data_IF_106373031584
#
_entry.id   IF_106373031584
#
_cell.length_a   1.000
_cell.length_b   1.000
_cell.length_c   1.000
_cell.angle_alpha   90.00
_cell.angle_beta   90.00
_cell.angle_gamma   90.00
#
_symmetry.space_group_name_H-M   'P 1'
#
loop_
_entity.id
_entity.type
_entity.pdbx_description
1 polymer ?
#
# COMPACT_ATOMS: atom_id res chain seq x y z
N UNK A 1 73.73 -7.50 28.98
CA UNK A 1 73.20 -8.74 27.73
C UNK A 1 71.56 -8.83 28.11
N UNK A 2 70.77 -8.19 27.70
CA UNK A 2 69.26 -8.81 26.65
C UNK A 2 69.76 -10.31 27.05
N UNK A 3 68.05 -10.92 26.84
CA UNK A 3 67.34 -11.09 26.39
C UNK A 3 66.28 -11.51 26.92
N UNK A 4 64.87 -10.82 26.56
CA UNK A 4 63.52 -11.29 27.34
C UNK A 4 62.78 -11.57 26.09
N UNK A 5 62.25 -13.19 25.79
CA UNK A 5 61.62 -13.86 25.31
C UNK A 5 60.21 -13.30 25.57
N UNK A 6 59.20 -12.27 24.58
CA UNK A 6 58.27 -12.18 24.61
C UNK A 6 57.95 -13.12 23.44
N UNK A 7 56.38 -14.29 23.91
CA UNK A 7 56.12 -15.29 23.08
C UNK A 7 54.58 -14.47 22.43
N UNK A 8 54.97 -13.84 21.26
CA UNK A 8 53.32 -13.30 20.67
C UNK A 8 52.71 -13.91 20.10
N UNK A 9 51.50 -14.55 20.38
CA UNK A 9 50.61 -15.55 19.78
C UNK A 9 49.87 -14.79 19.00
N UNK A 10 50.06 -14.75 17.51
CA UNK A 10 49.29 -14.25 16.22
C UNK A 10 48.14 -15.37 16.33
N UNK A 11 46.77 -14.76 17.10
CA UNK A 11 46.00 -15.49 16.51
C UNK A 11 44.91 -14.64 15.12
N UNK A 12 45.22 -15.21 14.39
CA UNK A 12 44.38 -15.41 12.23
C UNK A 12 42.97 -16.09 12.76
N UNK A 13 42.37 -14.34 13.05
CA UNK A 13 40.56 -14.73 12.75
C UNK A 13 40.38 -14.74 11.42
N UNK A 14 40.63 -15.64 10.36
CA UNK A 14 39.60 -15.57 9.14
C UNK A 14 37.96 -15.72 9.22
N UNK A 15 37.52 -14.22 9.20
CA UNK A 15 36.24 -14.09 9.14
C UNK A 15 35.47 -14.19 8.23
N UNK A 16 34.70 -15.15 7.52
CA UNK A 16 34.37 -14.76 6.70
C UNK A 16 32.94 -14.49 6.53
N UNK A 17 33.44 -13.65 5.96
CA UNK A 17 32.23 -12.47 5.62
C UNK A 17 30.85 -13.01 4.71
N UNK A 18 30.01 -13.84 5.25
CA UNK A 18 28.73 -14.08 4.44
C UNK A 18 28.03 -12.58 3.83
N UNK A 19 28.92 -12.79 2.89
CA UNK A 19 27.75 -11.15 2.37
C UNK A 19 26.01 -11.52 2.05
N UNK A 20 25.16 -11.71 3.24
CA UNK A 20 24.19 -11.21 2.79
C UNK A 20 23.75 -10.84 1.87
N UNK A 21 22.79 -10.97 0.52
CA UNK A 21 22.55 -10.31 -0.74
C UNK A 21 21.48 -9.16 -0.80
N UNK A 22 22.44 -8.12 0.15
CA UNK A 22 21.60 -6.96 0.19
C UNK A 22 21.10 -6.77 -1.24
N UNK A 23 19.69 -7.18 -1.71
CA UNK A 23 19.08 -6.76 -3.03
C UNK A 23 18.75 -4.96 -2.75
N UNK A 24 19.51 -4.69 -4.10
CA UNK A 24 19.31 -3.23 -3.88
C UNK A 24 18.23 -2.94 -4.34
N UNK A 25 17.29 -2.59 -3.21
CA UNK A 25 15.80 -1.74 -4.01
C UNK A 25 16.40 -0.58 -4.89
N UNK A 26 15.74 -0.92 -6.27
CA UNK A 26 15.43 -0.05 -7.50
C UNK A 26 14.46 1.16 -7.17
N UNK A 27 15.00 2.73 -7.25
CA UNK A 27 14.02 3.34 -7.07
C UNK A 27 12.46 3.23 -8.51
N UNK A 28 11.37 2.58 -8.15
CA UNK A 28 10.10 2.28 -8.45
C UNK A 28 9.21 3.31 -9.16
N UNK A 29 8.64 3.34 -9.98
CA UNK A 29 7.80 4.27 -10.30
C UNK A 29 6.44 3.54 -9.94
N UNK A 30 5.81 3.47 -9.32
CA UNK A 30 4.39 3.09 -9.18
C UNK A 30 3.16 3.54 -9.96
N UNK A 31 2.46 3.48 -10.89
CA UNK A 31 1.61 4.17 -11.74
C UNK A 31 0.54 3.45 -11.77
N UNK A 32 -1.04 4.14 -11.86
CA UNK A 32 -2.06 3.67 -11.85
C UNK A 32 -2.91 4.05 -12.14
N UNK A 33 -4.29 3.72 -13.18
CA UNK A 33 -5.64 4.47 -13.54
C UNK A 33 -6.16 4.13 -13.97
N UNK A 34 -7.50 4.24 -13.64
CA UNK A 34 -8.74 2.73 -13.97
C UNK A 34 -9.71 2.93 -13.16
N UNK A 35 -10.45 1.96 -12.97
CA UNK A 35 -11.70 1.36 -12.46
C UNK A 35 -11.86 0.10 -11.90
N UNK A 36 -11.88 -0.29 -10.89
CA UNK A 36 -11.93 -2.05 -10.21
C UNK A 36 -13.18 -1.91 -9.60
N UNK A 37 -13.12 -3.56 -9.63
CA UNK A 37 -14.61 -4.15 -8.87
C UNK A 37 -13.89 -4.83 -7.32
N UNK A 38 -14.76 -5.04 -6.47
CA UNK A 38 -14.61 -5.96 -5.60
C UNK A 38 -15.23 -7.22 -5.82
N UNK A 39 -16.09 -7.38 -6.98
CA UNK A 39 -16.63 -8.70 -7.56
C UNK A 39 -17.62 -9.22 -6.84
N UNK A 40 -18.10 -8.34 -5.49
CA UNK A 40 -19.47 -8.32 -4.44
C UNK A 40 -20.19 -7.30 -4.34
N UNK A 41 -21.57 -7.30 -3.77
CA UNK A 41 -22.06 -6.17 -3.08
C UNK A 41 -22.16 -6.03 -1.70
N UNK A 42 -21.03 -5.14 -1.27
CA UNK A 42 -20.33 -5.16 0.06
C UNK A 42 -21.31 -4.44 1.35
N UNK A 43 -22.43 -3.94 0.50
CA UNK A 43 -23.21 -3.03 1.34
C UNK A 43 -24.83 -3.53 1.10
N UNK A 44 -24.98 -4.62 0.18
CA UNK A 44 -26.07 -4.99 -0.08
C UNK A 44 -27.37 -4.28 -0.27
N UNK A 45 -26.97 -2.84 -1.33
CA UNK A 45 -27.95 -2.14 -1.89
C UNK A 45 -28.30 -2.96 -3.44
N UNK A 46 -27.91 -3.89 -3.93
CA UNK A 46 -27.93 -4.87 -5.27
C UNK A 46 -27.08 -4.68 -6.54
N UNK A 47 -26.05 -4.07 -5.88
CA UNK A 47 -25.22 -3.52 -7.10
C UNK A 47 -23.59 -3.62 -7.08
N UNK A 48 -22.88 -4.48 -7.45
CA UNK A 48 -21.52 -4.66 -7.35
C UNK A 48 -20.55 -3.33 -7.27
N UNK A 49 -19.58 -3.35 -6.00
CA UNK A 49 -19.01 -2.31 -5.47
C UNK A 49 -17.38 -2.14 -6.41
N UNK A 50 -16.98 -1.11 -6.51
CA UNK A 50 -15.66 -0.85 -6.85
C UNK A 50 -15.43 0.45 -7.04
N UNK A 51 -14.14 1.02 -7.48
CA UNK A 51 -13.57 2.28 -7.46
C UNK A 51 -13.29 2.91 -8.69
N UNK A 52 -12.77 4.16 -8.59
CA UNK A 52 -12.00 4.72 -9.51
C UNK A 52 -10.62 4.70 -8.94
N UNK A 53 -9.92 4.92 -9.69
CA UNK A 53 -8.57 5.07 -8.48
C UNK A 53 -7.10 5.81 -9.67
N UNK A 54 -6.61 6.93 -8.73
CA UNK A 54 -5.31 7.15 -10.04
C UNK A 54 -4.70 7.44 -8.92
N UNK A 55 -3.19 6.94 -9.31
CA UNK A 55 -1.75 6.93 -8.59
C UNK A 55 -0.80 7.19 -9.30
N UNK A 56 0.21 8.16 -8.68
CA UNK A 56 1.21 7.97 -9.11
C UNK A 56 2.91 8.15 -8.13
N UNK A 57 3.86 7.31 -7.84
CA UNK A 57 3.98 7.43 -6.64
C UNK A 57 5.84 7.08 -7.27
N UNK A 58 6.43 7.22 -6.75
CA UNK A 58 7.91 7.27 -6.64
C UNK A 58 8.47 6.47 -5.29
N UNK A 59 8.39 5.38 -5.32
CA UNK A 59 9.08 4.78 -3.83
C UNK A 59 10.81 4.19 -4.34
N UNK A 60 11.96 5.26 -3.30
CA UNK A 60 13.08 5.56 -3.04
C UNK A 60 13.67 3.65 -2.67
N UNK A 61 14.77 3.59 -3.02
CA UNK A 61 15.62 2.50 -2.50
C UNK A 61 15.85 2.29 -0.56
N UNK A 62 15.66 3.54 -0.04
CA UNK A 62 14.97 3.59 1.28
C UNK A 62 13.72 4.01 2.18
N UNK A 63 12.88 3.19 1.18
CA UNK A 63 11.43 3.03 1.89
C UNK A 63 10.48 4.53 1.64
N UNK A 64 11.49 5.74 1.09
CA UNK A 64 10.55 6.68 1.75
C UNK A 64 9.70 7.10 -0.14
N UNK A 65 8.57 7.36 0.10
CA UNK A 65 7.65 7.39 -1.15
C UNK A 65 7.17 8.83 -0.92
N UNK A 66 7.15 9.42 -2.21
CA UNK A 66 6.05 10.88 -2.55
C UNK A 66 5.66 10.43 -3.77
N UNK A 67 4.59 11.63 -4.01
CA UNK A 67 3.49 11.25 -5.10
C UNK A 67 2.15 11.15 -4.62
N UNK A 68 1.28 10.99 -4.60
CA UNK A 68 -0.38 10.99 -4.39
C UNK A 68 -1.15 10.04 -4.98
N UNK A 69 -1.77 9.33 -3.90
CA UNK A 69 -2.89 8.39 -4.11
C UNK A 69 -4.65 8.73 -4.28
N UNK A 70 -5.00 8.60 -4.88
CA UNK A 70 -6.62 8.96 -4.83
C UNK A 70 -7.58 7.60 -5.49
N UNK A 71 -8.38 7.50 -4.44
CA UNK A 71 -9.51 6.27 -4.60
C UNK A 71 -10.89 7.09 -4.50
N UNK A 72 -12.44 6.75 -5.01
CA UNK A 72 -13.28 7.17 -5.46
C UNK A 72 -14.26 6.01 -5.28
N UNK A 73 -14.64 6.14 -4.31
CA UNK A 73 -15.58 5.11 -4.27
C UNK A 73 -17.36 5.29 -4.98
N UNK A 74 -16.98 7.47 -4.06
CA UNK A 74 -18.58 7.85 -4.84
C UNK A 74 -19.18 7.99 -6.08
N UNK A 75 -20.17 7.35 -6.30
CA UNK A 75 -20.81 6.97 -7.62
C UNK A 75 -20.46 5.45 -8.44
N UNK A 76 -19.74 4.66 -7.66
CA UNK A 76 -19.76 3.37 -8.14
C UNK A 76 -19.39 2.65 -6.66
N UNK A 77 -19.86 3.24 -6.10
CA UNK A 77 -20.56 1.74 -4.56
C UNK A 77 -20.84 3.18 -3.57
N UNK A 78 -21.99 2.69 -3.21
CA UNK A 78 -22.92 3.88 -1.87
C UNK A 78 -22.71 2.43 -0.45
N UNK A 79 -21.63 2.51 0.06
CA UNK A 79 -21.10 2.06 1.12
C UNK A 79 -22.46 2.05 2.30
N UNK A 80 -23.11 1.64 2.49
CA UNK A 80 -24.38 1.70 3.66
C UNK A 80 -23.91 1.51 4.93
N UNK A 81 -23.46 2.57 5.99
CA UNK A 81 -23.65 2.51 7.09
C UNK A 81 -21.98 3.06 7.64
N UNK A 82 -21.12 3.28 5.98
CA UNK A 82 -20.19 4.66 6.74
C UNK A 82 -20.18 4.70 4.93
N UNK A 83 -20.30 5.93 4.64
CA UNK A 83 -20.28 6.29 3.37
C UNK A 83 -18.84 6.91 2.75
N UNK A 84 -17.75 5.78 2.67
CA UNK A 84 -16.36 5.92 2.33
C UNK A 84 -16.27 6.16 1.05
N UNK A 85 -16.81 7.65 0.63
CA UNK A 85 -16.36 8.46 -0.98
C UNK A 85 -15.30 8.35 -1.49
N UNK A 86 -13.94 8.63 -0.95
CA UNK A 86 -12.78 9.05 -1.14
C UNK A 86 -11.87 9.51 -0.66
N UNK A 87 -10.81 8.56 -0.35
CA UNK A 87 -9.42 8.61 0.24
C UNK A 87 -8.32 9.14 -1.07
N UNK A 88 -8.09 10.35 -0.78
CA UNK A 88 -7.04 11.14 -1.25
C UNK A 88 -5.75 12.06 -0.67
N UNK A 89 -4.34 11.52 -0.67
CA UNK A 89 -3.46 11.68 0.49
C UNK A 89 -1.61 12.16 -0.48
N UNK A 90 -1.41 12.79 -0.09
CA UNK A 90 0.20 12.49 -0.21
C UNK A 90 0.55 11.21 -0.31
N UNK A 91 1.49 10.59 -0.81
CA UNK A 91 2.13 9.44 -0.48
C UNK A 91 3.81 9.46 0.25
N UNK A 92 4.42 8.95 1.48
CA UNK A 92 5.24 9.37 2.42
C UNK A 92 6.38 7.90 2.32
N UNK A 93 5.49 6.98 2.14
CA UNK A 93 6.05 5.43 2.20
C UNK A 93 6.08 4.87 1.51
N UNK A 94 6.86 3.80 1.01
CA UNK A 94 6.80 2.32 0.33
C UNK A 94 7.39 1.55 0.25
N UNK A 95 7.42 0.49 -0.31
CA UNK A 95 8.18 -0.89 -0.40
C UNK A 95 7.57 -1.95 -1.37
N UNK A 96 8.51 -2.33 -1.91
CA UNK A 96 8.47 -3.04 -3.33
C UNK A 96 8.51 -4.53 -2.96
N UNK A 97 7.82 -5.10 -3.08
CA UNK A 97 7.18 -6.53 -2.74
C UNK A 97 7.55 -7.60 -4.28
N UNK A 98 7.39 -9.07 -4.03
CA UNK A 98 7.51 -9.37 -5.02
C UNK A 98 6.13 -10.06 -5.89
N UNK A 99 6.30 -8.82 -7.15
CA UNK A 99 5.00 -8.87 -8.20
C UNK A 99 4.15 -7.44 -7.30
N UNK A 100 4.12 -6.56 -6.62
CA UNK A 100 3.40 -5.79 -5.97
C UNK A 100 4.03 -4.61 -5.22
N UNK A 101 3.53 -3.91 -4.74
CA UNK A 101 3.85 -3.07 -4.77
C UNK A 101 3.20 -1.76 -3.14
N UNK A 102 3.51 -1.53 -2.18
CA UNK A 102 2.76 -0.91 -1.13
C UNK A 102 3.31 0.38 -1.06
N UNK A 103 2.28 1.54 -0.46
CA UNK A 103 2.48 2.53 0.21
C UNK A 103 1.45 3.14 0.58
N UNK A 104 2.01 4.08 1.35
CA UNK A 104 0.89 4.82 2.87
C UNK A 104 1.32 6.32 2.83
N UNK A 105 0.58 6.62 3.40
CA UNK A 105 0.47 8.05 3.87
C UNK A 105 -0.81 8.63 4.26
N UNK A 106 -1.02 9.71 4.91
CA UNK A 106 -1.79 10.34 5.49
C UNK A 106 -2.96 11.13 4.50
N UNK A 107 -4.28 10.71 4.45
CA UNK A 107 -5.36 11.32 3.01
C UNK A 107 -6.29 12.00 4.08
N UNK A 108 -7.18 12.90 3.11
CA UNK A 108 -8.75 13.41 3.38
C UNK A 108 -9.13 12.46 2.82
N UNK A 109 -10.08 12.04 3.97
CA UNK A 109 -10.72 11.20 3.89
C UNK A 109 -12.21 11.88 3.58
N UNK A 110 -13.26 11.60 2.88
CA UNK A 110 -14.51 12.26 2.53
C UNK A 110 -15.63 11.30 2.65
N UNK A 111 -16.64 11.64 3.86
CA UNK A 111 -17.30 10.25 4.17
C UNK A 111 -19.35 10.76 3.43
N UNK A 112 -19.35 11.39 2.69
CA UNK A 112 -20.43 12.09 1.82
C UNK A 112 -20.93 13.06 2.39
N UNK A 113 -22.04 13.71 2.18
CA UNK A 113 -22.75 14.90 2.90
C UNK A 113 -22.27 15.95 3.68
N UNK A 114 -20.84 15.81 3.17
CA UNK A 114 -20.54 17.19 3.37
C UNK A 114 -19.26 16.99 4.33
N UNK A 115 -19.10 16.00 5.17
CA UNK A 115 -18.62 15.05 6.20
C UNK A 115 -16.87 14.66 5.62
N UNK A 116 -16.24 15.46 6.29
CA UNK A 116 -14.23 15.31 5.65
C UNK A 116 -14.02 15.11 6.89
N UNK A 117 -12.69 14.05 6.87
CA UNK A 117 -11.77 13.76 7.73
C UNK A 117 -10.60 13.97 7.22
N UNK A 118 -9.77 14.31 8.06
CA UNK A 118 -8.08 15.59 7.98
C UNK A 118 -7.65 13.69 8.36
N UNK A 119 -6.08 14.00 7.71
CA UNK A 119 -4.99 13.15 8.36
C UNK A 119 -4.82 11.73 8.65
N UNK A 120 -5.97 11.32 8.17
CA UNK A 120 -6.44 9.74 8.09
C UNK A 120 -5.47 8.56 7.52
N UNK A 121 -4.65 8.08 8.17
CA UNK A 121 -3.76 7.13 7.64
C UNK A 121 -4.35 6.00 6.82
N UNK A 122 -3.44 5.68 5.82
CA UNK A 122 -4.10 4.76 4.94
C UNK A 122 -2.61 3.85 4.23
N UNK A 123 -3.28 2.60 3.60
CA UNK A 123 -1.77 1.90 2.98
C UNK A 123 -2.46 1.38 1.59
N UNK A 124 -1.91 1.58 0.78
CA UNK A 124 -2.60 1.06 -0.86
C UNK A 124 -1.40 -0.21 -1.07
N UNK A 125 -1.87 -1.23 -1.54
CA UNK A 125 -1.04 -2.81 -1.88
C UNK A 125 -1.54 -2.89 -3.61
N UNK A 126 -0.37 -2.73 -4.27
CA UNK A 126 -1.15 -3.15 -5.75
C UNK A 126 0.01 -3.58 -6.42
N UNK A 127 -1.13 -4.78 -7.76
CA UNK A 127 -0.01 -5.37 -8.31
C UNK A 127 -0.43 -4.97 -9.87
N UNK A 128 0.68 -5.13 -10.78
CA UNK A 128 0.73 -4.59 -12.23
C UNK A 128 -0.08 -5.23 -12.82
N UNK A 129 -1.23 -4.34 -13.82
CA UNK A 129 -1.85 -5.79 -14.72
C UNK A 129 -3.09 -4.28 -15.06
N UNK A 130 -3.32 -4.65 -16.40
CA UNK A 130 -4.99 -4.46 -16.88
C UNK A 130 -5.91 -5.24 -16.26
N UNK A 131 -7.42 -4.91 -16.97
CA UNK A 131 -8.25 -5.67 -16.81
C UNK A 131 -8.27 -6.74 -16.42
N UNK A 132 -9.04 -7.78 -15.23
CA UNK A 132 -8.81 -8.90 -14.53
C UNK A 132 -7.23 -9.57 -14.37
N UNK A 133 -6.70 -8.65 -14.18
CA UNK A 133 -5.18 -8.56 -13.95
C UNK A 133 -4.82 -8.15 -12.49
N UNK A 134 -4.72 -6.66 -12.94
CA UNK A 134 -4.24 -5.52 -12.09
C UNK A 134 -4.97 -5.92 -10.62
N UNK A 135 -4.30 -5.37 -9.45
CA UNK A 135 -5.11 -5.02 -8.29
C UNK A 135 -5.06 -4.21 -7.55
N UNK A 136 -6.10 -4.08 -6.77
CA UNK A 136 -5.68 -2.81 -5.09
C UNK A 136 -5.85 -3.20 -4.23
N UNK A 137 -5.23 -3.20 -2.94
CA UNK A 137 -6.23 -3.23 -1.97
C UNK A 137 -6.01 -2.19 -1.10
N UNK A 138 -6.79 -1.43 -0.48
CA UNK A 138 -6.73 -0.54 0.55
C UNK A 138 -7.19 -0.48 1.49
N UNK A 139 -6.56 -0.10 2.99
CA UNK A 139 -6.76 -0.20 4.12
C UNK A 139 -6.59 1.52 5.01
N UNK A 140 -7.84 1.58 5.35
CA UNK A 140 -7.87 3.00 6.07
C UNK A 140 -7.81 2.31 7.56
N UNK A 141 -6.88 3.65 7.91
CA UNK A 141 -5.91 2.38 9.25
C UNK A 141 -6.88 3.75 10.91
N UNK A 142 -7.30 2.64 11.29
CA UNK A 142 -7.46 3.51 12.69
C UNK A 142 -8.81 3.93 12.54
N UNK A 143 -9.50 3.78 11.61
CA UNK A 143 -11.01 4.01 11.30
C UNK A 143 -11.45 2.39 10.42
N UNK A 144 -12.73 3.15 10.84
CA UNK A 144 -14.04 2.38 10.40
C UNK A 144 -13.91 0.73 10.44
N UNK A 145 -13.14 0.04 11.91
CA UNK A 145 -13.13 -1.26 12.06
C UNK A 145 -14.77 -1.83 12.01
N UNK A 146 -15.20 -2.88 11.12
CA UNK A 146 -16.36 -3.98 11.86
C UNK A 146 -17.48 -3.10 11.08
N UNK A 147 -17.18 -2.45 9.96
CA UNK A 147 -18.68 -1.86 9.39
C UNK A 147 -18.26 -2.88 8.11
N UNK A 148 -19.30 -2.36 6.89
CA UNK A 148 -19.50 -3.48 5.76
C UNK A 148 -18.62 -3.26 5.01
N UNK A 149 -17.91 -3.86 4.05
CA UNK A 149 -17.26 -3.91 3.60
C UNK A 149 -15.65 -4.50 4.45
N UNK A 150 -15.72 -4.36 5.22
CA UNK A 150 -14.35 -4.51 6.28
C UNK A 150 -14.28 -5.81 6.57
N UNK A 151 -13.30 -6.36 5.76
CA UNK A 151 -12.61 -8.25 5.70
C UNK A 151 -12.33 -8.53 6.80
N UNK A 152 -11.59 -7.82 7.93
CA UNK A 152 -10.57 -7.90 9.09
C UNK A 152 -11.10 -6.94 10.07
N UNK A 153 -12.65 -7.24 10.77
CA UNK A 153 -13.11 -6.93 11.72
C UNK A 153 -12.51 -7.17 13.40
N UNK A 154 -12.68 -6.08 13.88
CA UNK A 154 -11.62 -6.57 15.23
C UNK A 154 -10.26 -5.70 15.50
N UNK A 155 -9.72 -5.50 14.20
CA UNK A 155 -8.01 -5.15 13.99
C UNK A 155 -7.88 -3.59 14.57
N UNK A 156 -9.07 -2.68 14.31
CA UNK A 156 -9.23 -1.39 14.66
C UNK A 156 -8.81 -0.87 12.97
N UNK A 157 -9.14 -0.91 11.64
CA UNK A 157 -8.91 -0.65 10.64
C UNK A 157 -10.11 -1.07 9.72
N UNK A 158 -9.95 -0.76 8.76
CA UNK A 158 -11.05 -0.70 7.62
C UNK A 158 -10.11 -1.41 6.49
N UNK A 159 -10.41 -2.73 6.59
CA UNK A 159 -9.63 -3.43 5.42
C UNK A 159 -10.47 -3.69 4.23
N UNK A 160 -10.79 -3.00 3.06
CA UNK A 160 -11.40 -3.20 1.69
C UNK A 160 -11.36 -4.51 1.47
N UNK A 161 -11.57 -5.47 0.96
CA UNK A 161 -11.43 -6.51 0.10
C UNK A 161 -10.52 -6.10 -1.32
N UNK A 162 -9.76 -6.88 -1.96
CA UNK A 162 -8.75 -6.93 -2.77
C UNK A 162 -9.71 -6.12 -4.24
N UNK A 163 -9.68 -5.57 -4.68
CA UNK A 163 -10.43 -4.36 -5.96
C UNK A 163 -9.59 -5.25 -6.84
N UNK A 164 -10.31 -6.08 -8.58
CA UNK A 164 -9.51 -6.16 -9.27
C UNK A 164 -9.98 -5.05 -10.32
N UNK A 165 -8.90 -4.79 -11.03
CA UNK A 165 -9.19 -3.29 -12.27
C UNK A 165 -9.74 -4.55 -13.24
N UNK A 166 -11.06 -3.80 -13.43
CA UNK A 166 -12.28 -3.30 -14.59
C UNK A 166 -11.49 -2.87 -16.27
N UNK A 167 -11.03 -1.31 -15.51
CA UNK A 167 -10.28 -0.49 -16.89
C UNK A 167 -9.52 -0.02 -16.74
N UNK A 168 -8.52 0.36 -17.46
CA UNK A 168 -7.31 1.20 -16.96
C UNK A 168 -6.12 0.34 -17.13
N UNK A 169 -4.88 0.46 -16.32
CA UNK A 169 -3.59 -0.20 -15.63
C UNK A 169 -3.38 0.32 -14.76
N UNK A 170 -2.39 -0.64 -14.04
CA UNK A 170 -1.42 -0.61 -13.21
C UNK A 170 0.04 -1.09 -13.65
N UNK A 171 1.15 -0.60 -13.99
CA UNK A 171 2.26 -0.05 -13.91
C UNK A 171 3.55 0.02 -13.17
N UNK A 172 4.38 -0.96 -12.65
CA UNK A 172 5.68 -0.46 -12.10
C UNK A 172 6.91 -0.76 -12.72
N UNK A 173 7.61 0.15 -12.82
CA UNK A 173 9.16 0.43 -13.61
C UNK A 173 9.92 1.33 -12.65
#
# INVERSE_FOLDING_TARGET
MRRIIALTIAVLVVGALHAWPVHASTDTWVRGGGTGTFGADLDLDGDVDGSQFAFAVHIGADSSARGRFVCLMAGRSDFLGLSLMSVNGPVSSGSIGPGSATFAGTARINLGGGEIIEGVAFEATVSPGGPGAGTLRLTVIGAFDGVAGDTIPGNGNYDLPVETVVSGRISMS
#
